data_IF_041741246356
#
_entry.id   IF_041741246356
#
_cell.length_a   1.000
_cell.length_b   1.000
_cell.length_c   1.000
_cell.angle_alpha   90.00
_cell.angle_beta   90.00
_cell.angle_gamma   90.00
#
_symmetry.space_group_name_H-M   'P 1'
#
loop_
_entity.id
_entity.type
_entity.pdbx_description
1 polymer ?
#
# COMPACT_ATOMS: atom_id res chain seq x y z
N UNK A 1 16.28 -1.94 -0.57
CA UNK A 1 14.77 -2.40 -0.41
C UNK A 1 13.82 -1.64 -0.36
N UNK A 2 12.63 -1.55 -1.14
CA UNK A 2 11.61 -0.79 -1.06
C UNK A 2 10.84 -0.24 0.18
N UNK A 3 11.72 0.45 0.95
CA UNK A 3 10.48 0.87 1.92
C UNK A 3 9.48 2.27 1.60
N UNK A 4 8.95 1.74 1.51
CA UNK A 4 7.71 2.72 0.98
C UNK A 4 7.11 3.42 2.59
N UNK A 5 7.20 4.88 2.40
CA UNK A 5 7.32 5.06 3.58
C UNK A 5 5.47 5.02 4.03
N UNK A 6 4.96 4.75 5.65
CA UNK A 6 4.10 4.45 6.01
C UNK A 6 2.87 5.72 5.07
N UNK A 7 3.67 7.01 5.23
CA UNK A 7 1.97 7.86 4.62
C UNK A 7 1.82 7.55 3.04
N UNK A 8 2.74 7.16 2.20
CA UNK A 8 2.58 6.36 0.63
C UNK A 8 1.61 5.80 0.97
N UNK A 9 1.79 4.42 1.62
CA UNK A 9 0.73 3.24 1.48
C UNK A 9 -0.54 3.80 2.16
N UNK A 10 -0.78 4.74 2.62
CA UNK A 10 -1.95 5.15 3.06
C UNK A 10 -2.91 5.97 1.75
N UNK A 11 -1.58 6.57 1.37
CA UNK A 11 -2.62 6.89 0.24
C UNK A 11 -2.97 6.17 -1.12
N UNK A 12 -1.87 5.43 -1.14
CA UNK A 12 -2.63 3.98 -2.08
C UNK A 12 -3.54 3.53 -1.87
N UNK A 13 -3.75 2.97 -0.46
CA UNK A 13 -5.02 2.76 -0.06
C UNK A 13 -6.54 3.43 -0.43
N UNK A 14 -5.99 4.74 -0.65
CA UNK A 14 -7.22 5.80 -0.39
C UNK A 14 -7.27 6.30 -2.53
N UNK A 15 -6.11 5.99 -2.77
CA UNK A 15 -6.47 5.91 -4.54
C UNK A 15 -6.97 4.34 -4.98
N UNK A 16 -6.64 3.02 -4.33
CA UNK A 16 -7.33 1.70 -4.72
C UNK A 16 -8.89 1.80 -3.98
N UNK A 17 -9.41 2.47 -3.16
CA UNK A 17 -10.60 2.70 -3.01
C UNK A 17 -11.54 3.48 -3.49
N UNK A 18 -11.11 4.46 -4.04
CA UNK A 18 -11.69 5.34 -5.03
C UNK A 18 -11.50 5.12 -6.26
N UNK A 19 -10.41 4.05 -6.71
CA UNK A 19 -10.67 3.53 -8.44
C UNK A 19 -11.35 2.32 -8.24
N UNK A 20 -11.86 1.40 -7.37
CA UNK A 20 -12.48 0.94 -7.21
C UNK A 20 -14.09 1.37 -7.04
N UNK A 21 -14.49 2.18 -6.63
CA UNK A 21 -15.64 2.67 -6.61
C UNK A 21 -15.89 3.15 -8.40
N UNK A 22 -15.09 3.63 -8.97
CA UNK A 22 -15.17 4.58 -9.95
C UNK A 22 -15.20 3.01 -11.41
N UNK A 23 -14.25 2.19 -10.73
CA UNK A 23 -14.27 0.73 -11.73
C UNK A 23 -15.78 0.05 -11.68
N UNK A 24 -16.60 0.44 -10.66
CA UNK A 24 -17.93 -0.15 -10.27
C UNK A 24 -18.93 0.43 -11.19
N UNK A 25 -18.70 1.80 -11.72
CA UNK A 25 -19.46 2.48 -12.22
C UNK A 25 -18.57 2.70 -13.67
N UNK A 26 -17.55 2.35 -14.17
CA UNK A 26 -17.21 3.00 -15.77
C UNK A 26 -17.22 1.22 -16.09
N UNK A 27 -16.51 0.15 -15.09
CA UNK A 27 -16.28 -0.74 -15.75
C UNK A 27 -14.90 -0.53 -17.11
N UNK A 28 -14.11 0.33 -16.52
CA UNK A 28 -12.93 0.58 -17.34
C UNK A 28 -12.24 -0.01 -17.20
N UNK A 29 -11.04 -0.74 -18.18
CA UNK A 29 -10.00 -1.73 -17.97
C UNK A 29 -8.59 -1.07 -17.78
N UNK A 30 -8.67 0.67 -17.96
CA UNK A 30 -7.32 1.27 -17.14
C UNK A 30 -7.69 1.34 -15.85
N UNK A 31 -9.03 1.75 -15.69
CA UNK A 31 -8.80 1.68 -14.00
C UNK A 31 -8.52 0.34 -13.70
N UNK A 32 -9.13 -0.62 -13.73
CA UNK A 32 -8.08 -1.86 -13.88
C UNK A 32 -7.40 -2.49 -13.65
N UNK A 33 -6.25 -1.80 -14.60
CA UNK A 33 -5.01 -2.33 -14.58
C UNK A 33 -4.30 -1.41 -13.65
N UNK A 34 -4.72 0.42 -13.37
CA UNK A 34 -4.09 0.79 -12.12
C UNK A 34 -4.26 0.78 -10.90
N UNK A 35 -6.01 -0.31 -10.50
CA UNK A 35 -5.85 -0.71 -9.04
C UNK A 35 -5.36 -2.02 -9.26
N UNK A 36 -4.65 -2.74 -10.38
CA UNK A 36 -3.95 -4.33 -10.15
C UNK A 36 -2.02 -3.36 -9.77
N UNK A 37 -1.71 -2.57 -10.64
CA UNK A 37 -0.89 -1.79 -10.23
C UNK A 37 -0.29 -0.97 -8.88
N UNK A 38 -1.39 -0.61 -8.45
CA UNK A 38 -1.39 -0.42 -7.10
C UNK A 38 -1.35 -1.33 -6.19
N UNK A 39 -2.17 -2.49 -6.36
CA UNK A 39 -2.34 -3.71 -5.37
C UNK A 39 -0.93 -4.53 -5.83
N UNK A 40 -0.11 -4.52 -6.80
CA UNK A 40 0.87 -5.34 -6.27
C UNK A 40 2.11 -4.20 -5.67
N UNK A 41 2.41 -3.11 -5.66
CA UNK A 41 2.83 -2.28 -5.38
C UNK A 41 2.56 -2.52 -3.19
N UNK A 42 1.32 -2.43 -3.55
CA UNK A 42 0.70 -2.58 -1.92
C UNK A 42 0.94 -4.05 -1.33
N UNK A 43 1.11 -5.27 -1.98
CA UNK A 43 1.53 -6.70 -1.32
C UNK A 43 3.25 -6.21 -1.75
N UNK A 44 3.80 -5.97 -2.64
CA UNK A 44 5.38 -5.87 -2.15
C UNK A 44 5.62 -5.31 -0.95
N UNK A 45 5.39 -3.93 -0.86
CA UNK A 45 5.61 -3.47 0.81
C UNK A 45 5.08 -4.02 1.81
N UNK A 46 4.10 -4.30 1.98
CA UNK A 46 3.82 -4.89 3.16
C UNK A 46 3.78 -6.42 3.09
N UNK A 47 4.42 -7.42 1.87
CA UNK A 47 5.11 -8.62 2.22
C UNK A 47 3.88 -9.47 2.17
N UNK A 48 2.38 -9.26 1.66
CA UNK A 48 1.29 -9.86 1.49
C UNK A 48 1.39 -10.57 -0.07
N UNK A 49 0.54 -11.84 0.31
CA UNK A 49 0.17 -12.66 -1.65
C UNK A 49 -1.35 -11.94 -1.87
N UNK A 50 -2.17 -11.08 -1.38
CA UNK A 50 -2.96 -10.52 -1.77
C UNK A 50 -3.89 -9.59 -0.99
N UNK A 51 -4.72 -8.70 -2.11
CA UNK A 51 -4.59 -7.69 -2.28
C UNK A 51 -5.36 -6.77 -0.69
N UNK A 52 -6.37 -7.53 -0.53
CA UNK A 52 -7.29 -7.49 0.76
C UNK A 52 -6.23 -7.54 2.06
N UNK A 53 -5.52 -8.48 2.20
CA UNK A 53 -4.71 -8.71 3.42
C UNK A 53 -3.42 -7.58 2.80
N UNK A 54 -3.11 -7.16 1.76
CA UNK A 54 -2.37 -5.78 1.46
C UNK A 54 -2.83 -4.58 2.36
N UNK A 55 -4.13 -4.64 2.02
CA UNK A 55 -4.97 -2.76 2.53
C UNK A 55 -5.04 -3.18 4.22
N UNK A 56 -5.55 -4.34 4.53
CA UNK A 56 -5.94 -4.66 5.93
C UNK A 56 -4.19 -4.35 6.83
N UNK A 57 -3.13 -5.00 6.03
CA UNK A 57 -1.51 -4.26 6.62
C UNK A 57 -1.21 -3.05 6.65
N UNK A 58 -1.89 -2.54 5.41
CA UNK A 58 -1.20 -0.80 5.28
C UNK A 58 -2.27 -0.12 6.31
N UNK A 59 -3.67 -0.52 6.50
CA UNK A 59 -4.75 0.13 7.23
C UNK A 59 -4.14 0.03 9.09
N UNK A 60 -3.91 -0.90 9.28
CA UNK A 60 -3.04 -1.62 10.55
C UNK A 60 -1.68 -1.25 11.03
N UNK A 61 -0.95 -0.47 9.63
CA UNK A 61 0.12 0.08 10.41
C UNK A 61 0.16 1.64 10.63
N UNK A 62 0.44 1.53 12.26
CA UNK A 62 0.84 3.03 12.64
C UNK A 62 1.40 3.86 11.69
N UNK A 63 1.19 5.20 11.16
CA UNK A 63 1.97 5.80 11.12
C UNK A 63 4.09 6.00 11.56
N UNK A 64 4.55 5.29 10.85
CA UNK A 64 5.79 5.13 11.31
C UNK A 64 6.70 6.10 11.60
N UNK A 65 6.23 6.42 12.78
CA UNK A 65 7.74 7.62 13.68
C UNK A 65 9.05 7.19 12.96
N UNK A 66 8.86 7.80 12.13
CA UNK A 66 10.25 7.68 11.00
C UNK A 66 12.01 7.86 11.91
N UNK A 67 11.89 7.00 13.18
CA UNK A 67 13.24 7.35 14.17
C UNK A 67 13.44 5.64 14.68
N UNK A 68 14.49 5.31 14.40
CA UNK A 68 15.10 4.18 15.07
C UNK A 68 15.12 2.71 14.23
N UNK A 69 15.63 2.88 12.94
CA UNK A 69 16.25 1.39 12.33
C UNK A 69 17.92 1.67 12.92
N UNK A 70 18.08 2.58 13.42
CA UNK A 70 19.87 2.69 12.94
C UNK A 70 20.35 2.45 14.89
N UNK A 71 20.00 1.85 15.48
CA UNK A 71 21.07 1.36 16.68
C UNK A 71 22.04 0.55 16.18
N UNK A 72 23.16 1.14 15.22
CA UNK A 72 24.10 0.39 14.93
C UNK A 72 24.95 0.28 16.38
N UNK A 73 24.91 -0.35 17.10
CA UNK A 73 25.77 -1.12 17.93
C UNK A 73 26.45 -0.25 19.02
N UNK A 74 26.56 -0.41 20.16
CA UNK A 74 27.89 -0.06 21.34
C UNK A 74 28.38 -1.15 20.91
N UNK A 75 30.10 -1.03 21.29
CA UNK A 75 30.80 -1.78 21.40
C UNK A 75 32.17 -1.41 21.03
#
# INVERSE_FOLDING_TARGET
MPMAHPAVLRELVQEYETLELLHARQGKAEVRRRMDDIASTLCVSTGTRDVDAALMAARHRPPGDGVKGASLVAG
#
